data_IF_897354029295
#
_entry.id   IF_897354029295
#
_cell.length_a   1.000
_cell.length_b   1.000
_cell.length_c   1.000
_cell.angle_alpha   90.00
_cell.angle_beta   90.00
_cell.angle_gamma   90.00
#
_symmetry.space_group_name_H-M   'P 1'
#
loop_
_entity.id
_entity.type
_entity.pdbx_description
1 polymer ?
#
# COMPACT_ATOMS: atom_id res chain seq x y z
N UNK A 1 13.56 -11.74 3.80
CA UNK A 1 12.49 -11.35 4.25
C UNK A 1 11.49 -12.01 3.14
N UNK A 2 10.92 -13.35 3.63
CA UNK A 2 9.89 -13.73 2.54
C UNK A 2 8.15 -12.88 2.64
N UNK A 3 7.82 -12.88 3.55
CA UNK A 3 6.11 -12.47 3.88
C UNK A 3 6.11 -10.81 4.47
N UNK A 4 4.86 -10.65 3.78
CA UNK A 4 4.64 -9.06 4.44
C UNK A 4 3.99 -9.04 5.66
N UNK A 5 5.18 -7.62 6.62
CA UNK A 5 4.66 -7.53 7.78
C UNK A 5 2.93 -6.15 7.77
N UNK A 6 2.00 -6.51 8.40
CA UNK A 6 0.88 -5.43 8.60
C UNK A 6 1.10 -5.15 9.87
N UNK A 7 1.06 -3.84 9.75
CA UNK A 7 0.96 -3.58 11.38
C UNK A 7 -0.32 -2.42 11.40
N UNK A 8 -1.36 -2.60 12.36
CA UNK A 8 -2.46 -1.51 12.35
C UNK A 8 -1.70 -0.39 13.15
N UNK A 9 -1.68 0.71 12.47
CA UNK A 9 -1.02 2.11 13.39
C UNK A 9 -2.71 2.56 13.70
N UNK A 10 -3.76 2.60 13.46
CA UNK A 10 -5.19 3.31 13.49
C UNK A 10 -6.37 2.17 13.36
N UNK A 11 -6.71 1.99 14.10
CA UNK A 11 -8.26 1.47 13.86
C UNK A 11 -8.98 2.63 13.31
N UNK A 12 -10.46 1.83 12.27
CA UNK A 12 -10.97 2.11 11.72
C UNK A 12 -12.56 1.80 12.27
N UNK A 13 -13.48 2.45 11.50
CA UNK A 13 -14.76 2.41 12.11
C UNK A 13 -15.73 2.24 11.29
N UNK A 14 -15.72 1.53 10.12
CA UNK A 14 -16.48 1.49 8.66
C UNK A 14 -16.19 0.57 8.21
N UNK A 15 -16.90 0.65 6.93
CA UNK A 15 -16.87 -0.94 6.30
C UNK A 15 -15.74 -1.49 6.10
N UNK A 16 -15.37 -2.95 5.64
CA UNK A 16 -14.32 -3.35 5.53
C UNK A 16 -14.08 -3.25 4.14
N UNK A 17 -13.02 -3.08 3.03
CA UNK A 17 -12.54 -3.12 2.00
C UNK A 17 -12.43 -4.57 1.29
N UNK A 18 -13.11 -5.07 0.63
CA UNK A 18 -13.20 -6.40 0.30
C UNK A 18 -12.52 -6.72 -1.43
N UNK A 19 -12.05 -7.65 -2.08
CA UNK A 19 -11.86 -7.27 -2.97
C UNK A 19 -13.49 -7.34 -3.95
N UNK A 20 -12.81 -6.92 -5.29
CA UNK A 20 -13.80 -6.36 -6.27
C UNK A 20 -14.61 -4.54 -5.95
N UNK A 21 -14.16 -4.29 -4.82
CA UNK A 21 -14.64 -2.84 -4.58
C UNK A 21 -13.55 -2.02 -5.07
N UNK A 22 -13.58 -0.97 -5.17
CA UNK A 22 -12.79 0.66 -5.90
C UNK A 22 -12.79 1.34 -4.26
N UNK A 23 -11.25 1.36 -4.45
CA UNK A 23 -10.87 2.03 -3.04
C UNK A 23 -10.15 3.53 -2.99
N UNK A 24 -10.48 3.60 -1.98
CA UNK A 24 -9.53 5.46 -2.22
C UNK A 24 -8.68 5.48 -1.25
N UNK A 25 -7.74 5.49 -1.45
CA UNK A 25 -6.11 5.67 -0.06
C UNK A 25 -5.54 6.82 -0.28
N UNK A 26 -4.89 7.39 0.86
CA UNK A 26 -3.83 8.12 1.09
C UNK A 26 -2.34 7.12 1.74
N UNK A 27 -1.45 7.39 0.85
CA UNK A 27 -0.50 6.32 1.19
C UNK A 27 0.82 7.54 1.31
N UNK A 28 2.01 7.01 2.08
CA UNK A 28 3.54 7.35 1.46
C UNK A 28 4.11 5.92 1.71
N UNK A 29 4.73 6.20 0.33
CA UNK A 29 6.11 5.01 0.31
C UNK A 29 7.33 5.32 0.61
N UNK A 30 8.67 4.21 1.35
CA UNK A 30 9.99 4.33 1.95
C UNK A 30 10.75 3.30 1.33
N UNK A 31 11.91 3.37 1.10
CA UNK A 31 12.67 2.27 0.93
C UNK A 31 13.00 2.12 2.44
N UNK A 32 13.86 0.99 2.97
CA UNK A 32 14.24 0.57 4.07
C UNK A 32 15.36 1.53 4.62
N UNK A 33 15.86 2.45 3.68
CA UNK A 33 17.14 3.26 4.21
C UNK A 33 16.44 4.81 4.77
N UNK A 34 15.53 4.71 4.57
CA UNK A 34 14.00 6.03 4.65
C UNK A 34 14.01 7.05 3.65
N UNK A 35 14.35 6.97 2.51
CA UNK A 35 14.23 7.48 0.91
C UNK A 35 12.80 7.41 1.03
N UNK A 36 12.09 7.97 0.93
CA UNK A 36 10.61 8.67 0.88
C UNK A 36 10.26 8.41 -0.78
N UNK A 37 10.15 7.81 -1.75
CA UNK A 37 9.84 7.63 -2.81
C UNK A 37 8.58 7.59 -3.67
N UNK A 38 7.47 7.78 -2.77
CA UNK A 38 6.09 8.49 -3.44
C UNK A 38 5.01 8.66 -1.99
N UNK A 39 4.43 9.57 -2.19
CA UNK A 39 3.40 9.77 -1.56
C UNK A 39 2.04 10.90 -2.34
N UNK A 40 1.03 10.24 -2.18
CA UNK A 40 -0.65 10.28 -2.30
C UNK A 40 -0.78 12.12 -2.05
N UNK A 41 -0.11 12.05 -0.09
CA UNK A 41 -0.44 13.47 0.36
C UNK A 41 0.29 14.12 0.10
N UNK A 42 1.78 14.00 -0.51
CA UNK A 42 2.24 14.97 -1.12
C UNK A 42 1.53 15.88 -2.22
N UNK A 43 1.28 14.75 -3.00
CA UNK A 43 0.56 14.95 -4.26
C UNK A 43 -1.30 16.03 -4.13
N UNK A 44 -1.13 15.89 -2.58
CA UNK A 44 -2.50 16.39 -2.53
C UNK A 44 -3.96 15.40 -3.31
N UNK A 45 -3.78 14.35 -3.49
CA UNK A 45 -5.00 13.77 -4.50
C UNK A 45 -4.43 12.37 -3.76
N UNK A 46 -5.76 11.71 -3.40
CA UNK A 46 -6.16 10.52 -3.03
C UNK A 46 -6.00 9.14 -4.47
N UNK A 47 -5.41 8.34 -4.12
CA UNK A 47 -5.17 7.21 -4.72
C UNK A 47 -6.48 6.06 -4.91
N UNK A 48 -6.68 6.21 -6.55
CA UNK A 48 -8.09 5.19 -6.17
C UNK A 48 -7.57 3.78 -6.87
N UNK A 49 -7.91 2.52 -6.76
CA UNK A 49 -7.70 1.64 -7.74
C UNK A 49 -8.72 0.38 -7.07
N UNK A 50 -9.11 -0.42 -8.38
CA UNK A 50 -9.79 -2.05 -7.76
C UNK A 50 -9.65 -2.77 -7.14
N UNK A 51 -9.61 -3.04 -5.67
CA UNK A 51 -8.75 -4.01 -5.32
C UNK A 51 -9.07 -5.55 -5.44
N UNK A 52 -7.91 -6.27 -5.59
CA UNK A 52 -7.13 -7.92 -5.87
C UNK A 52 -7.52 -7.48 -7.24
N UNK A 53 -7.34 -6.78 -8.04
CA UNK A 53 -7.75 -6.38 -9.42
C UNK A 53 -6.22 -6.97 -10.50
N UNK A 54 -4.95 -6.93 -9.55
CA UNK A 54 -3.79 -6.94 -10.26
C UNK A 54 -3.43 -5.70 -10.82
N UNK A 55 -4.07 -4.34 -10.22
CA UNK A 55 -3.71 -3.50 -10.94
C UNK A 55 -2.74 -2.15 -10.27
N UNK A 56 -2.61 -2.87 -8.76
CA UNK A 56 -1.35 -2.64 -8.12
C UNK A 56 -0.64 -3.40 -7.32
N UNK A 57 0.97 -3.42 -6.55
CA UNK A 57 1.75 -4.40 -6.65
C UNK A 57 0.89 -5.33 -5.26
N UNK A 58 1.34 -6.95 -5.50
CA UNK A 58 0.16 -7.66 -4.86
C UNK A 58 0.58 -7.50 -3.45
N UNK A 59 1.33 -6.73 -2.78
CA UNK A 59 1.50 -6.18 -1.28
C UNK A 59 0.33 -4.95 -1.17
N UNK A 60 -0.13 -4.38 -1.81
CA UNK A 60 -1.27 -3.43 -1.71
C UNK A 60 -2.65 -4.42 -1.81
N UNK A 61 -2.50 -5.29 -2.80
CA UNK A 61 -3.48 -5.80 -3.44
C UNK A 61 -4.06 -6.60 -1.94
N UNK A 62 -3.24 -7.47 -0.95
CA UNK A 62 -3.50 -7.98 0.14
C UNK A 62 -3.08 -7.48 1.13
N UNK A 63 -2.87 -5.74 1.30
CA UNK A 63 -1.97 -5.70 2.50
C UNK A 63 -3.33 -4.67 2.99
N UNK A 64 -4.35 -3.94 1.82
CA UNK A 64 -5.42 -3.30 1.85
C UNK A 64 -6.37 -4.01 2.56
N UNK A 65 -6.73 -5.44 1.77
CA UNK A 65 -8.14 -6.05 2.03
C UNK A 65 -8.04 -6.24 3.64
N UNK A 66 -9.48 -6.14 3.92
CA UNK A 66 -10.08 -6.18 5.33
C UNK A 66 -9.71 -4.65 6.08
N UNK A 67 -9.06 -3.70 5.29
CA UNK A 67 -9.18 -2.27 5.86
C UNK A 67 -10.49 -1.79 6.32
N UNK A 68 -11.05 -1.10 7.51
CA UNK A 68 -11.86 -0.33 7.65
C UNK A 68 -11.77 1.09 7.22
N UNK A 69 -12.74 1.73 6.78
CA UNK A 69 -12.91 3.32 6.57
C UNK A 69 -12.00 3.78 7.98
N UNK A 70 -11.04 5.17 7.71
CA UNK A 70 -10.52 5.60 8.69
C UNK A 70 -9.12 4.58 9.03
N UNK A 71 -8.74 3.20 8.68
CA UNK A 71 -8.26 2.69 9.68
C UNK A 71 -6.36 3.00 8.38
N UNK A 72 -5.32 3.44 8.98
CA UNK A 72 -3.87 3.69 8.77
C UNK A 72 -3.37 2.05 9.24
N UNK A 73 -2.70 1.54 8.09
CA UNK A 73 -1.94 0.24 8.11
C UNK A 73 -0.26 0.49 7.76
N UNK A 74 0.18 0.11 8.12
CA UNK A 74 2.00 0.06 7.85
C UNK A 74 2.34 -1.49 7.14
N UNK A 75 2.58 -1.10 6.15
CA UNK A 75 2.63 -2.62 5.36
C UNK A 75 4.18 -2.46 4.61
N UNK A 76 5.00 -3.59 5.35
CA UNK A 76 6.24 -3.80 4.80
C UNK A 76 6.48 -5.01 3.82
N UNK A 77 6.91 -4.74 2.66
CA UNK A 77 6.07 -5.36 1.69
C UNK A 77 7.93 -6.03 0.88
N UNK A 78 7.72 -7.27 0.89
CA UNK A 78 8.87 -8.09 0.50
C UNK A 78 9.11 -8.21 -1.04
N UNK A 79 10.12 -8.09 -1.98
CA UNK A 79 10.46 -7.75 -3.08
C UNK A 79 9.64 -8.29 -4.10
N UNK A 80 8.91 -9.98 -3.79
CA UNK A 80 8.05 -10.66 -4.74
C UNK A 80 6.67 -10.24 -4.56
N UNK A 81 6.68 -9.75 -3.83
CA UNK A 81 4.95 -9.03 -3.33
C UNK A 81 5.15 -7.06 -3.69
N UNK A 82 6.27 -7.23 -4.04
CA UNK A 82 6.52 -5.23 -5.02
C UNK A 82 6.68 -5.58 -6.29
N UNK A 83 8.51 -4.42 -6.50
CA UNK A 83 8.51 -4.46 -7.52
C UNK A 83 9.81 -5.54 -8.12
N UNK A 84 10.29 -6.51 -6.82
CA UNK A 84 11.02 -7.74 -7.39
C UNK A 84 12.16 -7.04 -8.16
N UNK A 85 12.72 -8.51 -8.91
CA UNK A 85 14.03 -8.01 -9.29
C UNK A 85 14.50 -6.70 -10.27
N UNK A 86 13.80 -6.20 -10.99
CA UNK A 86 13.71 -5.06 -11.52
C UNK A 86 13.55 -3.92 -11.52
N UNK A 87 13.11 -3.64 -9.87
CA UNK A 87 12.36 -2.11 -9.47
C UNK A 87 11.68 -1.53 -9.87
N UNK A 88 11.98 -0.11 -10.19
CA UNK A 88 10.78 0.76 -10.54
C UNK A 88 11.66 2.14 -10.83
N UNK A 89 11.23 2.46 -12.27
CA UNK A 89 11.39 4.01 -12.54
C UNK A 89 12.59 4.59 -12.25
N UNK A 90 14.12 4.10 -11.55
CA UNK A 90 14.86 4.17 -11.32
C UNK A 90 14.84 4.95 -9.78
N UNK A 91 13.79 4.73 -9.17
CA UNK A 91 13.81 5.12 -7.79
C UNK A 91 13.31 4.15 -6.70
N UNK A 92 13.20 3.10 -7.12
CA UNK A 92 13.34 1.62 -6.48
C UNK A 92 13.89 0.86 -6.99
N UNK A 93 14.98 0.16 -6.64
CA UNK A 93 15.86 -0.26 -6.82
C UNK A 93 15.58 -1.56 -6.96
N UNK A 94 16.44 -2.81 -7.49
CA UNK A 94 16.08 -4.29 -7.56
C UNK A 94 16.02 -4.92 -6.46
N UNK A 95 15.08 -5.77 -6.42
CA UNK A 95 15.31 -6.43 -4.62
C UNK A 95 14.87 -5.71 -3.82
N UNK A 96 13.59 -4.62 -4.18
CA UNK A 96 13.85 -3.87 -2.82
C UNK A 96 12.74 -3.64 -2.05
N UNK A 97 12.81 -4.06 -0.45
CA UNK A 97 11.54 -4.22 0.46
C UNK A 97 11.38 -3.00 0.38
N UNK A 98 9.60 -2.52 0.70
CA UNK A 98 9.07 -1.77 0.48
C UNK A 98 8.28 -1.29 1.76
N UNK A 99 8.11 -0.19 2.71
CA UNK A 99 7.32 0.40 3.22
C UNK A 99 6.27 1.66 3.43
N UNK A 100 4.93 0.84 3.45
CA UNK A 100 4.08 1.43 2.89
C UNK A 100 3.21 2.12 4.57
N UNK A 101 2.75 3.79 4.64
CA UNK A 101 1.79 3.88 5.33
C UNK A 101 0.25 3.95 4.26
N UNK A 102 -0.11 3.26 4.39
CA UNK A 102 -1.82 3.16 3.84
C UNK A 102 -2.75 3.63 4.84
N UNK A 103 -3.54 4.63 4.52
CA UNK A 103 -5.13 5.11 5.42
C UNK A 103 -6.20 4.98 4.36
N UNK A 104 -7.12 3.85 4.92
CA UNK A 104 -8.17 3.49 4.16
C UNK A 104 -9.41 4.89 3.62
N UNK A 105 -9.83 5.59 2.87
CA UNK A 105 -10.79 7.15 3.10
C UNK A 105 -11.96 6.68 2.53
N UNK A 106 -12.10 5.57 1.64
CA UNK A 106 -13.72 5.51 1.10
C UNK A 106 -13.80 4.05 0.30
N UNK A 107 -14.73 3.69 0.20
CA UNK A 107 -15.42 2.26 -0.89
C UNK A 107 -16.63 2.91 -1.83
N UNK A 108 -16.19 2.06 -3.12
CA UNK A 108 -17.21 2.22 -3.96
C UNK A 108 -17.98 1.06 -4.34
#
# INVERSE_FOLDING_TARGET
MEEMLVEILQEGQGAEATPGQNVSVHYTGWLTDGTKFDSSVDRGRAFEFPLGGGRVIKGWDEGVAGMKIGEKRRLTIPPHMGYGPRGAGGVIPPNATLVFEVELLGLN
#
